data_IF_065644996019
#
_entry.id   IF_065644996019
#
_cell.length_a   1.000
_cell.length_b   1.000
_cell.length_c   1.000
_cell.angle_alpha   90.00
_cell.angle_beta   90.00
_cell.angle_gamma   90.00
#
_symmetry.space_group_name_H-M   'P 1'
#
loop_
_entity.id
_entity.type
_entity.pdbx_description
1 polymer ?
#
# COMPACT_ATOMS: atom_id res chain seq x y z
N UNK A 1 -2.55 36.11 -1.57
CA UNK A 1 -2.04 34.52 -0.81
C UNK A 1 -2.49 33.82 0.45
N UNK A 2 -3.61 32.51 -0.04
CA UNK A 2 -2.88 31.51 -0.65
C UNK A 2 -4.04 30.56 -1.47
N UNK A 3 -3.84 30.54 -2.68
CA UNK A 3 -4.90 29.84 -3.26
C UNK A 3 -3.81 27.88 -3.07
N UNK A 4 -4.23 27.60 -2.30
CA UNK A 4 -3.79 26.14 -2.01
C UNK A 4 -5.11 25.31 -1.39
N UNK A 5 -5.97 25.56 -2.17
CA UNK A 5 -7.04 24.37 -1.55
C UNK A 5 -6.71 22.95 -1.80
N UNK A 6 -5.86 22.46 -0.73
CA UNK A 6 -6.55 21.16 -0.52
C UNK A 6 -6.20 19.92 -1.42
N UNK A 7 -5.37 20.10 -2.65
CA UNK A 7 -5.04 19.00 -3.47
C UNK A 7 -4.17 17.84 -2.38
N UNK A 8 -4.83 16.97 -2.25
CA UNK A 8 -3.91 16.25 -1.25
C UNK A 8 -3.13 14.86 -2.10
N UNK A 9 -1.96 15.64 -2.69
CA UNK A 9 -0.47 14.84 -3.18
C UNK A 9 -1.11 13.56 -3.14
N UNK A 10 -1.79 13.11 -3.86
CA UNK A 10 -2.37 11.21 -4.11
C UNK A 10 -0.82 10.75 -3.88
N UNK A 11 -0.18 10.12 -3.38
CA UNK A 11 1.12 9.41 -3.53
C UNK A 11 1.38 8.60 -4.07
N UNK A 12 2.67 8.16 -5.21
CA UNK A 12 2.72 7.08 -6.11
C UNK A 12 2.24 5.32 -5.10
N UNK A 13 3.00 5.78 -4.01
CA UNK A 13 2.40 4.46 -3.25
C UNK A 13 0.96 3.98 -2.85
N UNK A 14 0.78 4.88 -2.17
CA UNK A 14 -1.18 5.01 -2.40
C UNK A 14 -1.76 4.05 -3.50
N UNK A 15 -1.36 4.67 -4.50
CA UNK A 15 -2.32 4.39 -5.49
C UNK A 15 -1.41 2.84 -5.97
N UNK A 16 -0.19 2.10 -6.04
CA UNK A 16 0.07 1.46 -5.51
C UNK A 16 -0.32 0.25 -4.87
N UNK A 17 -0.46 0.51 -3.96
CA UNK A 17 -1.35 -0.57 -2.78
C UNK A 17 -2.62 -0.73 -2.89
N UNK A 18 -3.38 0.32 -3.45
CA UNK A 18 -4.66 -0.06 -3.66
C UNK A 18 -4.94 -0.93 -5.04
N UNK A 19 -4.14 -0.81 -6.06
CA UNK A 19 -3.78 -1.39 -7.43
C UNK A 19 -3.47 -2.77 -6.94
N UNK A 20 -2.56 -2.75 -6.04
CA UNK A 20 -2.19 -4.28 -5.90
C UNK A 20 -3.23 -5.26 -5.60
N UNK A 21 -3.42 -4.77 -4.47
CA UNK A 21 -4.91 -5.28 -3.89
C UNK A 21 -6.12 -6.02 -4.78
N UNK A 22 -6.38 -4.75 -5.91
CA UNK A 22 -7.56 -5.05 -6.56
C UNK A 22 -6.89 -5.77 -7.55
N UNK A 23 -5.91 -5.81 -8.05
CA UNK A 23 -5.11 -6.94 -8.90
C UNK A 23 -5.01 -7.91 -8.66
N UNK A 24 -5.10 -8.64 -7.06
CA UNK A 24 -5.33 -9.94 -6.33
C UNK A 24 -6.11 -10.26 -5.77
N UNK A 25 -7.42 -9.49 -6.01
CA UNK A 25 -8.51 -9.21 -5.27
C UNK A 25 -8.41 -9.61 -3.65
N UNK A 26 -7.26 -8.53 -2.97
CA UNK A 26 -7.26 -8.87 -1.40
C UNK A 26 -7.73 -7.76 -1.12
N UNK A 27 -8.03 -8.22 0.12
CA UNK A 27 -8.53 -7.83 1.39
C UNK A 27 -7.51 -6.76 2.23
N UNK A 28 -7.95 -5.74 2.68
CA UNK A 28 -7.02 -4.56 3.59
C UNK A 28 -6.29 -5.82 4.59
N UNK A 29 -7.09 -6.61 5.38
CA UNK A 29 -6.63 -7.31 5.90
C UNK A 29 -6.09 -8.79 5.54
N UNK A 30 -6.07 -9.20 4.50
CA UNK A 30 -5.34 -10.26 3.81
C UNK A 30 -4.13 -9.92 3.03
N UNK A 31 -3.75 -8.25 2.75
CA UNK A 31 -2.67 -7.89 2.50
C UNK A 31 -1.63 -7.99 4.07
N UNK A 32 -2.51 -7.16 4.89
CA UNK A 32 -1.90 -7.08 6.00
C UNK A 32 -1.33 -7.85 6.73
N UNK A 33 -1.73 -9.32 6.72
CA UNK A 33 -1.47 -10.73 6.79
C UNK A 33 -0.38 -11.20 6.35
N UNK A 34 0.02 -11.18 4.63
CA UNK A 34 1.05 -11.63 3.81
C UNK A 34 2.13 -9.95 3.93
N UNK A 35 1.89 -9.17 4.42
CA UNK A 35 3.15 -8.28 4.65
C UNK A 35 3.09 -8.08 6.25
N UNK A 36 3.18 -9.38 6.97
CA UNK A 36 3.30 -9.55 8.25
C UNK A 36 2.69 -8.16 8.86
N UNK A 37 1.57 -7.28 9.01
CA UNK A 37 1.45 -5.80 9.40
C UNK A 37 0.17 -5.98 10.01
N UNK A 38 -0.20 -4.63 9.93
CA UNK A 38 -1.99 -4.30 10.70
C UNK A 38 -2.74 -3.76 9.64
N UNK A 39 -4.31 -4.57 9.72
CA UNK A 39 -5.13 -3.72 8.40
C UNK A 39 -5.22 -2.31 8.44
N UNK A 40 -5.08 -1.77 9.47
CA UNK A 40 -5.05 -0.12 10.57
C UNK A 40 -3.41 0.11 9.56
N UNK A 41 -2.70 -0.74 9.62
CA UNK A 41 -1.16 0.41 8.84
C UNK A 41 -1.32 -0.16 7.46
N UNK A 42 -2.10 -0.73 6.87
CA UNK A 42 -2.59 -0.78 5.27
C UNK A 42 -3.12 0.34 5.14
N UNK A 43 -4.28 0.42 5.78
CA UNK A 43 -5.08 1.56 5.30
C UNK A 43 -4.88 2.86 5.77
N UNK A 44 -3.97 3.21 6.56
CA UNK A 44 -3.22 4.52 6.92
C UNK A 44 -1.98 4.47 5.70
N UNK A 45 -1.98 3.71 4.60
CA UNK A 45 -0.89 3.60 3.53
C UNK A 45 -1.65 3.73 2.32
N UNK A 46 -2.67 3.31 2.56
CA UNK A 46 -3.88 4.08 1.27
C UNK A 46 -4.84 4.90 1.21
N UNK A 47 -4.55 5.71 2.15
CA UNK A 47 -5.06 6.66 2.67
C UNK A 47 -4.00 8.27 2.11
N UNK A 48 -2.63 7.61 2.35
CA UNK A 48 -1.69 8.50 2.17
C UNK A 48 -1.34 9.37 3.26
N UNK A 49 -1.68 8.61 5.13
CA UNK A 49 -1.24 9.22 6.00
C UNK A 49 -0.37 8.59 6.70
N UNK A 50 0.36 7.31 6.30
CA UNK A 50 1.98 6.87 6.20
C UNK A 50 2.35 6.54 4.96
N UNK A 51 3.63 6.33 4.95
CA UNK A 51 4.60 5.53 3.83
C UNK A 51 4.59 4.38 4.27
N UNK A 52 5.02 2.82 3.44
CA UNK A 52 5.71 1.33 3.99
C UNK A 52 7.19 2.05 3.98
N UNK A 53 7.61 1.35 4.70
CA UNK A 53 9.03 1.37 4.91
C UNK A 53 9.83 -0.02 4.83
N UNK A 54 11.07 0.35 4.97
CA UNK A 54 12.22 -1.00 5.17
C UNK A 54 11.69 -2.61 4.78
N UNK A 55 11.05 -3.50 4.95
CA UNK A 55 10.85 -4.47 5.05
C UNK A 55 9.84 -4.71 3.96
N UNK A 56 8.33 -3.69 4.42
CA UNK A 56 7.05 -3.98 3.69
C UNK A 56 7.09 -3.11 2.60
N UNK A 57 7.93 -2.21 2.59
CA UNK A 57 8.42 -1.65 0.82
C UNK A 57 8.70 -2.97 0.30
N UNK A 58 9.85 -3.32 0.71
CA UNK A 58 10.49 -4.37 -0.73
C UNK A 58 9.24 -5.68 -0.57
N UNK A 59 8.84 -5.98 0.35
CA UNK A 59 7.41 -6.84 0.04
C UNK A 59 6.64 -6.97 -0.71
N UNK A 60 6.16 -5.43 -0.93
CA UNK A 60 5.42 -4.84 -2.01
C UNK A 60 5.80 -4.53 -3.26
N UNK A 61 7.31 -4.25 -3.41
CA UNK A 61 7.82 -4.20 -4.91
C UNK A 61 7.92 -5.88 -5.24
N UNK A 62 8.02 -6.70 -4.37
CA UNK A 62 8.60 -8.23 -4.80
C UNK A 62 7.07 -8.85 -5.20
N UNK A 63 5.92 -8.54 -4.36
CA UNK A 63 4.50 -8.86 -5.07
C UNK A 63 4.25 -8.15 -6.22
N UNK A 64 4.39 -7.06 -6.24
CA UNK A 64 4.18 -6.05 -7.80
C UNK A 64 4.86 -7.12 -9.15
N UNK A 65 6.22 -7.16 -9.10
CA UNK A 65 7.10 -7.63 -9.64
C UNK A 65 7.05 -9.33 -9.63
N UNK A 66 6.73 -9.92 -9.03
CA UNK A 66 6.76 -11.60 -9.04
C UNK A 66 5.54 -11.97 -8.40
N UNK A 67 4.50 -11.55 -8.31
CA UNK A 67 3.16 -12.06 -7.42
C UNK A 67 3.12 -12.42 -6.48
N UNK A 68 1.85 -12.68 -5.69
CA UNK A 68 1.80 -13.03 -4.66
C UNK A 68 2.18 -13.87 -4.04
N UNK A 69 2.38 -15.25 -4.73
CA UNK A 69 3.57 -16.44 -4.37
C UNK A 69 4.71 -16.08 -4.03
N UNK A 70 5.60 -14.83 -4.11
CA UNK A 70 6.87 -14.90 -3.49
C UNK A 70 6.91 -14.12 -2.31
N UNK A 71 5.50 -14.04 -1.62
CA UNK A 71 6.13 -13.49 -0.20
C UNK A 71 4.86 -14.79 0.23
N UNK A 72 3.96 -15.75 0.36
CA UNK A 72 3.79 -16.88 0.74
C UNK A 72 4.65 -17.70 1.11
#
# INVERSE_FOLDING_TARGET
MDARTGLHQVQPNQILIRALRARFHLSQAVLAAALNTSSSTVRKWEVGDKRPSGPSQKLLNLIDRKGLEAVL
#
